data_IF_207240642506
#
_entry.id   IF_207240642506
#
_cell.length_a   1.000
_cell.length_b   1.000
_cell.length_c   1.000
_cell.angle_alpha   90.00
_cell.angle_beta   90.00
_cell.angle_gamma   90.00
#
_symmetry.space_group_name_H-M   'P 1'
#
loop_
_entity.id
_entity.type
_entity.pdbx_description
1 polymer ?
#
# COMPACT_ATOMS: atom_id res chain seq x y z
N UNK A 1 -8.96 -19.68 -10.21
CA UNK A 1 -9.01 -19.03 -11.67
C UNK A 1 -7.75 -18.14 -12.07
N UNK A 2 -7.39 -18.06 -13.15
CA UNK A 2 -6.48 -17.10 -13.41
C UNK A 2 -6.79 -15.28 -13.41
N UNK A 3 -5.70 -14.72 -13.47
CA UNK A 3 -6.26 -13.29 -13.34
C UNK A 3 -6.66 -13.01 -14.75
N UNK A 4 -7.59 -11.63 -14.83
CA UNK A 4 -7.63 -11.08 -16.04
C UNK A 4 -6.19 -10.84 -16.44
N UNK A 5 -6.64 -10.85 -18.12
CA UNK A 5 -5.29 -10.22 -18.83
C UNK A 5 -5.81 -9.07 -19.56
N UNK A 6 -4.66 -8.49 -19.87
CA UNK A 6 -4.98 -7.34 -21.07
C UNK A 6 -4.76 -5.89 -19.53
N UNK A 7 -5.15 -4.77 -20.53
CA UNK A 7 -5.10 -3.57 -19.16
C UNK A 7 -6.23 -3.62 -18.51
N UNK A 8 -6.25 -2.37 -17.13
CA UNK A 8 -7.38 -2.30 -16.44
C UNK A 8 -7.49 -0.97 -15.93
N UNK A 9 -8.47 -0.58 -15.85
CA UNK A 9 -8.62 0.76 -15.28
C UNK A 9 -8.42 0.49 -13.80
N UNK A 10 -7.90 1.66 -13.12
CA UNK A 10 -7.55 1.83 -11.91
C UNK A 10 -8.50 1.30 -10.78
N UNK A 11 -9.46 1.53 -10.86
CA UNK A 11 -10.40 1.25 -9.82
C UNK A 11 -10.94 0.02 -9.73
N UNK A 12 -10.21 -0.71 -10.41
CA UNK A 12 -10.38 -2.38 -10.03
C UNK A 12 -9.50 -2.16 -8.98
N UNK A 13 -8.08 -2.10 -8.42
CA UNK A 13 -7.31 -2.04 -7.08
C UNK A 13 -8.40 -2.03 -6.17
N UNK A 14 -8.06 -2.59 -5.49
CA UNK A 14 -8.91 -2.23 -3.75
C UNK A 14 -7.89 -1.79 -2.78
N UNK A 15 -8.42 -1.50 -1.53
CA UNK A 15 -6.93 -1.22 -0.16
C UNK A 15 -8.30 -1.64 0.68
N UNK A 16 -7.53 -2.36 1.53
CA UNK A 16 -8.18 -2.61 2.85
C UNK A 16 -6.90 -2.26 3.94
N UNK A 17 -7.78 -1.67 5.22
CA UNK A 17 -7.07 -1.63 6.63
C UNK A 17 -7.75 -2.20 7.45
N UNK A 18 -7.48 -2.24 8.44
CA UNK A 18 -7.55 -2.86 10.08
C UNK A 18 -6.67 -3.06 11.08
N UNK A 19 -6.80 -3.25 12.04
CA UNK A 19 -6.24 -4.17 13.13
C UNK A 19 -4.92 -5.51 12.62
N UNK A 20 -5.81 -5.80 12.01
CA UNK A 20 -5.03 -7.63 11.20
C UNK A 20 -6.07 -7.92 9.91
N UNK A 21 -5.49 -8.81 9.53
CA UNK A 21 -5.87 -9.66 7.91
C UNK A 21 -7.54 -9.79 8.46
N UNK A 22 -7.71 -10.56 9.46
CA UNK A 22 -9.45 -10.69 9.85
C UNK A 22 -10.34 -9.71 9.91
N UNK A 23 -10.19 -9.21 10.31
CA UNK A 23 -11.21 -7.84 10.65
C UNK A 23 -10.49 -6.47 9.05
N UNK A 24 -10.18 -6.35 8.56
CA UNK A 24 -9.72 -5.71 7.58
C UNK A 24 -10.65 -5.56 6.77
N UNK A 25 -11.05 -4.17 6.29
CA UNK A 25 -12.16 -3.76 5.66
C UNK A 25 -12.01 -2.89 4.42
N UNK A 26 -12.46 -2.40 3.18
CA UNK A 26 -12.15 -1.78 2.48
C UNK A 26 -12.32 -0.64 2.79
N UNK A 27 -11.31 0.44 1.97
CA UNK A 27 -11.38 1.98 2.52
C UNK A 27 -12.29 2.83 1.61
N UNK A 28 -13.66 3.31 2.11
CA UNK A 28 -14.56 4.25 1.15
C UNK A 28 -14.09 5.32 0.66
N UNK A 29 -14.54 5.49 -0.50
CA UNK A 29 -14.55 6.82 -1.17
C UNK A 29 -12.90 7.15 -1.68
N UNK A 30 -12.02 6.30 -2.25
CA UNK A 30 -10.65 6.51 -2.15
C UNK A 30 -10.80 6.69 -3.87
N UNK A 31 -9.94 7.88 -4.24
CA UNK A 31 -10.36 8.45 -5.55
C UNK A 31 -8.76 8.23 -6.56
N UNK A 32 -7.69 8.01 -6.06
CA UNK A 32 -6.22 8.47 -6.31
C UNK A 32 -5.04 7.17 -5.60
N UNK A 33 -4.09 6.86 -6.26
CA UNK A 33 -3.03 6.40 -5.34
C UNK A 33 -1.82 6.28 -6.67
N UNK A 34 -0.96 6.58 -5.80
CA UNK A 34 0.72 6.52 -6.45
C UNK A 34 1.27 5.13 -5.67
N UNK A 35 2.61 4.92 -6.30
CA UNK A 35 3.38 4.14 -5.40
C UNK A 35 4.87 4.17 -6.05
N UNK A 36 5.28 4.02 -4.65
CA UNK A 36 6.67 4.55 -5.08
C UNK A 36 7.83 3.56 -4.40
N UNK A 37 8.76 3.29 -5.36
CA UNK A 37 9.87 1.99 -4.77
C UNK A 37 11.01 3.02 -4.28
N UNK A 38 11.43 3.10 -3.23
CA UNK A 38 12.59 3.19 -3.19
C UNK A 38 14.04 2.17 -2.94
N UNK A 39 14.41 1.26 -4.02
CA UNK A 39 15.55 0.31 -3.85
C UNK A 39 16.75 0.98 -3.53
N UNK A 40 17.37 -0.09 -3.11
CA UNK A 40 19.05 0.04 -2.73
C UNK A 40 19.72 -1.22 -3.59
N UNK A 41 20.37 -0.40 -4.48
CA UNK A 41 21.39 -1.12 -5.12
C UNK A 41 22.83 -0.86 -5.09
N UNK A 42 23.52 -2.31 -4.51
CA UNK A 42 25.11 -1.96 -4.27
C UNK A 42 25.78 -2.05 -5.77
N UNK A 43 27.00 -1.05 -5.61
CA UNK A 43 27.51 -1.35 -7.15
C UNK A 43 28.60 -1.62 -6.67
N UNK A 44 29.66 -2.02 -7.33
CA UNK A 44 31.26 -2.32 -6.91
C UNK A 44 32.03 -2.96 -8.52
N UNK A 45 33.37 -2.01 -8.05
CA UNK A 45 34.13 -2.34 -9.43
C UNK A 45 35.27 -4.03 -9.04
N UNK A 46 34.99 -4.81 -9.72
CA UNK A 46 36.22 -5.99 -9.16
C UNK A 46 37.48 -6.02 -10.25
N UNK A 47 37.95 -6.48 -10.06
CA UNK A 47 39.83 -6.67 -10.78
C UNK A 47 39.09 -7.40 -12.39
N UNK A 48 38.12 -8.59 -12.29
CA UNK A 48 37.93 -9.32 -12.94
C UNK A 48 37.02 -8.97 -14.18
N UNK A 49 36.48 -7.81 -13.68
CA UNK A 49 35.92 -7.35 -14.77
C UNK A 49 35.85 -6.19 -15.96
N UNK A 50 37.15 -6.04 -16.01
CA UNK A 50 38.23 -4.73 -16.40
C UNK A 50 37.17 -3.64 -16.43
N UNK A 51 37.34 -3.50 -15.31
CA UNK A 51 36.50 -2.17 -15.10
C UNK A 51 34.53 -1.72 -15.46
N UNK A 52 34.35 -3.16 -15.18
CA UNK A 52 32.80 -2.79 -15.56
C UNK A 52 31.98 -2.72 -14.51
N UNK A 53 31.28 -2.30 -13.86
CA UNK A 53 30.52 -2.48 -12.73
C UNK A 53 29.78 -3.70 -12.02
N UNK A 54 29.76 -4.22 -11.42
CA UNK A 54 28.78 -5.05 -10.90
C UNK A 54 27.85 -4.62 -9.83
N UNK A 55 26.58 -5.06 -10.10
CA UNK A 55 25.27 -4.87 -9.53
C UNK A 55 24.54 -5.92 -8.41
N UNK A 56 23.82 -5.62 -7.32
CA UNK A 56 23.35 -6.30 -6.42
C UNK A 56 22.33 -5.91 -5.96
N UNK A 57 20.98 -5.94 -6.09
CA UNK A 57 19.59 -5.26 -5.47
C UNK A 57 19.73 -5.62 -3.86
N UNK A 58 19.91 -4.90 -3.12
CA UNK A 58 20.31 -5.21 -1.56
C UNK A 58 19.02 -4.69 -0.49
N UNK A 59 17.96 -3.50 -1.31
CA UNK A 59 17.30 -3.57 -0.10
C UNK A 59 15.78 -2.66 -1.05
N UNK A 60 14.57 -3.14 -0.90
CA UNK A 60 13.55 -2.69 -1.10
C UNK A 60 12.54 -1.51 -0.03
N UNK A 61 12.11 -0.95 -0.52
CA UNK A 61 10.74 -0.17 0.33
C UNK A 61 9.59 0.22 -1.03
N UNK A 62 8.72 0.82 -0.45
CA UNK A 62 7.70 0.60 -0.47
C UNK A 62 6.89 1.97 0.21
N UNK A 63 5.72 2.92 -0.64
CA UNK A 63 4.99 3.73 0.15
C UNK A 63 4.14 3.96 -1.08
N UNK A 64 2.92 3.72 -0.63
CA UNK A 64 1.66 3.94 -1.83
C UNK A 64 1.12 4.96 -0.61
N UNK A 65 0.87 5.92 -2.20
CA UNK A 65 0.20 7.31 -1.77
C UNK A 65 -1.45 7.13 -2.14
N UNK A 66 -2.34 7.18 -1.44
CA UNK A 66 -3.66 7.26 -0.90
C UNK A 66 -4.19 8.29 -0.90
N UNK A 67 -5.42 9.13 -1.94
CA UNK A 67 -5.77 10.02 -1.23
C UNK A 67 -7.50 10.22 -1.92
N UNK A 68 -7.80 10.74 -1.15
CA UNK A 68 -9.99 10.53 -1.55
C UNK A 68 -10.55 11.06 -0.49
N UNK A 69 -12.18 10.95 -0.32
CA UNK A 69 -13.27 11.94 0.60
C UNK A 69 -12.68 11.27 2.23
N UNK A 70 -13.29 12.01 3.29
CA UNK A 70 -13.15 11.59 4.40
C UNK A 70 -14.93 11.06 4.49
N UNK A 71 -14.62 10.13 4.89
CA UNK A 71 -16.14 9.13 4.99
C UNK A 71 -16.18 8.78 6.59
N UNK A 72 -16.73 9.69 7.05
CA UNK A 72 -17.46 9.03 8.65
C UNK A 72 -18.23 8.13 9.25
N UNK A 73 -18.04 7.14 9.45
CA UNK A 73 -18.59 5.86 9.73
C UNK A 73 -18.46 5.02 8.93
N UNK A 74 -17.21 5.03 8.10
CA UNK A 74 -16.91 3.31 7.08
C UNK A 74 -15.84 2.69 7.87
N UNK A 75 -15.88 2.03 8.20
CA UNK A 75 -14.84 1.35 8.96
C UNK A 75 -12.95 1.63 8.52
N UNK A 76 -13.38 1.56 7.56
CA UNK A 76 -11.79 1.36 7.08
C UNK A 76 -11.10 2.89 6.83
N UNK A 77 -12.35 3.83 6.51
CA UNK A 77 -11.99 4.49 6.02
C UNK A 77 -11.83 5.52 7.68
N UNK A 78 -12.77 5.31 8.68
CA UNK A 78 -12.05 5.51 10.16
C UNK A 78 -11.40 4.95 11.08
N UNK A 79 -10.32 4.04 10.22
CA UNK A 79 -9.23 2.93 10.77
C UNK A 79 -8.24 4.04 10.76
N UNK A 80 -8.26 4.25 9.58
CA UNK A 80 -6.91 5.03 8.88
C UNK A 80 -7.20 6.29 9.33
N UNK A 81 -7.92 7.28 9.29
CA UNK A 81 -8.33 8.82 10.21
C UNK A 81 -7.85 8.72 11.65
N UNK A 82 -8.04 7.68 12.16
CA UNK A 82 -7.40 7.39 13.77
C UNK A 82 -6.55 7.27 14.00
N UNK A 83 -5.32 6.99 12.80
CA UNK A 83 -4.07 6.98 13.08
C UNK A 83 -3.50 8.36 12.69
N UNK A 84 -4.13 9.47 12.45
CA UNK A 84 -3.59 10.61 13.03
C UNK A 84 -3.09 11.08 13.43
N UNK A 85 -3.45 11.03 14.92
CA UNK A 85 -2.68 11.24 16.60
C UNK A 85 -1.97 10.58 16.65
N UNK A 86 -1.86 9.07 16.44
CA UNK A 86 -0.92 7.96 16.84
C UNK A 86 0.67 8.33 16.37
N UNK A 87 1.23 7.52 17.33
CA UNK A 87 2.57 7.67 17.04
C UNK A 87 3.34 6.42 17.49
N UNK A 88 4.49 6.01 16.61
CA UNK A 88 5.28 4.36 17.14
C UNK A 88 4.34 3.56 16.77
N UNK A 89 4.45 2.09 17.16
CA UNK A 89 3.33 1.29 17.53
C UNK A 89 2.08 1.43 16.62
N UNK A 90 1.28 2.04 17.64
CA UNK A 90 0.26 3.09 17.48
C UNK A 90 0.01 3.84 16.15
N UNK A 91 0.90 3.74 15.44
CA UNK A 91 0.46 4.93 13.71
C UNK A 91 0.64 2.86 13.07
N UNK A 92 0.72 1.93 13.43
CA UNK A 92 0.97 0.75 12.79
C UNK A 92 -0.25 -0.31 12.52
N UNK A 93 -0.47 -0.62 11.34
CA UNK A 93 -2.14 -1.73 11.09
C UNK A 93 -1.68 -2.34 9.67
N UNK A 94 -2.56 -3.16 10.13
CA UNK A 94 -2.81 -4.02 8.30
C UNK A 94 -3.36 -3.29 7.14
N UNK A 95 -2.39 -3.87 6.08
CA UNK A 95 -2.93 -2.68 5.40
C UNK A 95 -2.69 -3.54 4.01
N UNK A 96 -3.47 -3.65 3.11
CA UNK A 96 -4.08 -4.94 2.07
C UNK A 96 -4.08 -4.24 0.47
N UNK A 97 -3.68 -4.13 -0.69
CA UNK A 97 -3.54 -3.99 -1.54
C UNK A 97 -3.75 -5.22 -3.13
N UNK A 98 -5.06 -5.41 -3.07
CA UNK A 98 -5.73 -6.38 -4.01
C UNK A 98 -5.54 -5.68 -5.43
N UNK A 99 -4.68 -6.21 -6.48
CA UNK A 99 -4.61 -5.69 -7.76
C UNK A 99 -6.04 -6.39 -8.72
N UNK A 100 -6.20 -5.98 -9.83
CA UNK A 100 -7.15 -6.04 -10.71
C UNK A 100 -7.39 -7.96 -11.03
N UNK A 101 -5.67 -8.24 -10.75
CA UNK A 101 -5.61 -9.81 -11.52
C UNK A 101 -5.83 -10.48 -10.55
N UNK A 102 -6.00 -9.71 -9.19
CA UNK A 102 -6.13 -10.99 -7.87
C UNK A 102 -4.91 -11.08 -7.10
N UNK A 103 -3.61 -10.45 -7.46
CA UNK A 103 -2.52 -10.64 -6.42
C UNK A 103 -2.93 -9.77 -5.30
N UNK A 104 -2.29 -10.24 -3.91
CA UNK A 104 -2.19 -9.11 -3.02
C UNK A 104 -1.13 -8.88 -2.53
N UNK A 105 -0.88 -8.00 -2.17
CA UNK A 105 -0.14 -7.81 -1.26
C UNK A 105 0.02 -6.77 -0.09
N UNK A 106 0.13 -7.69 1.20
CA UNK A 106 0.47 -6.74 2.17
C UNK A 106 0.75 -7.19 3.46
N UNK A 107 0.74 -6.09 4.54
CA UNK A 107 2.07 -6.23 5.48
C UNK A 107 1.12 -6.04 6.97
N UNK A 108 1.84 -6.83 7.98
CA UNK A 108 0.41 -6.92 9.21
C UNK A 108 0.65 -5.50 10.12
N UNK A 109 2.16 -4.88 9.81
CA UNK A 109 2.23 -3.88 10.41
C UNK A 109 2.39 -2.27 9.61
N UNK A 110 2.17 -2.44 8.83
CA UNK A 110 2.54 -1.23 7.83
C UNK A 110 1.71 0.04 8.24
N UNK A 111 3.17 1.23 8.12
CA UNK A 111 3.20 2.18 8.49
C UNK A 111 2.21 3.01 8.18
N UNK A 112 1.10 3.75 8.92
CA UNK A 112 0.70 4.71 8.20
C UNK A 112 0.90 6.13 8.49
N UNK A 113 1.16 7.13 7.66
CA UNK A 113 1.18 8.69 7.93
C UNK A 113 -0.04 9.44 7.04
N UNK A 114 -0.75 9.61 7.78
CA UNK A 114 -1.56 10.92 7.63
C UNK A 114 -1.50 12.17 7.09
N UNK A 115 -1.82 12.76 6.06
CA UNK A 115 -0.81 14.04 4.98
C UNK A 115 -1.85 15.00 5.35
N UNK A 116 -3.32 14.70 5.14
CA UNK A 116 -4.57 15.78 4.70
C UNK A 116 -5.62 14.82 5.30
N UNK A 117 -6.13 15.58 6.01
CA UNK A 117 -7.59 15.67 6.45
C UNK A 117 -8.37 16.73 6.55
N UNK A 118 -9.63 16.94 6.11
CA UNK A 118 -10.40 17.65 6.81
C UNK A 118 -10.32 19.00 6.22
N UNK A 119 -9.36 19.33 5.14
CA UNK A 119 -9.58 20.57 4.93
C UNK A 119 -9.73 20.73 3.55
N UNK A 120 -10.35 22.05 3.48
CA UNK A 120 -10.58 22.57 1.58
C UNK A 120 -11.92 23.85 2.22
N UNK A 121 -12.52 24.06 1.49
CA UNK A 121 -13.21 25.06 1.12
C UNK A 121 -14.94 24.92 1.77
N UNK A 122 -15.37 25.44 1.93
CA UNK A 122 -16.89 25.12 2.58
C UNK A 122 -17.40 24.49 1.48
N UNK A 123 -17.57 24.66 0.06
CA UNK A 123 -18.29 23.39 -0.72
C UNK A 123 -17.71 22.78 -1.12
N UNK A 124 -16.42 22.42 -0.72
CA UNK A 124 -15.61 20.65 -1.13
C UNK A 124 -15.76 19.63 -0.19
N UNK A 125 -15.80 18.55 -0.58
CA UNK A 125 -15.79 17.33 -0.19
C UNK A 125 -14.76 17.07 0.92
N UNK A 126 -14.38 17.16 2.14
CA UNK A 126 -13.35 17.25 2.69
C UNK A 126 -12.38 16.08 2.89
N UNK A 127 -11.41 15.89 2.31
CA UNK A 127 -10.61 14.90 2.05
C UNK A 127 -9.81 13.84 3.17
N UNK A 128 -9.73 12.58 2.77
CA UNK A 128 -8.09 12.18 3.70
C UNK A 128 -7.38 11.52 2.63
N UNK A 129 -6.12 11.85 3.38
CA UNK A 129 -5.09 11.55 2.62
C UNK A 129 -3.51 10.97 3.10
N UNK A 130 -3.29 10.07 2.52
CA UNK A 130 -2.44 9.10 3.92
C UNK A 130 -1.54 8.66 2.84
N UNK A 131 -0.07 8.32 3.32
CA UNK A 131 0.85 7.17 2.75
C UNK A 131 0.96 5.80 3.98
N UNK A 132 0.87 4.69 2.88
CA UNK A 132 1.10 3.68 3.57
C UNK A 132 2.34 3.18 3.40
N UNK A 133 3.59 2.83 4.44
CA UNK A 133 4.71 2.85 4.04
C UNK A 133 4.95 1.63 4.33
N UNK A 134 5.75 0.55 3.97
CA UNK A 134 6.29 -1.22 3.73
C UNK A 134 6.88 -1.15 5.11
N UNK A 135 6.76 -2.05 5.94
CA UNK A 135 7.32 -2.20 7.17
C UNK A 135 7.61 -3.30 7.21
N UNK A 136 9.31 -3.73 7.03
CA UNK A 136 9.61 -5.36 6.11
C UNK A 136 8.65 -6.13 5.62
N UNK A 137 8.93 -7.15 5.22
CA UNK A 137 8.91 -7.62 3.59
C UNK A 137 7.11 -7.87 3.99
N UNK A 138 6.66 -7.57 2.80
CA UNK A 138 5.41 -7.81 2.05
C UNK A 138 5.05 -9.15 1.92
N UNK A 139 3.87 -9.40 2.49
CA UNK A 139 3.00 -10.77 2.12
C UNK A 139 2.73 -10.56 0.93
N UNK A 140 3.37 -11.59 -0.39
CA UNK A 140 2.74 -11.24 -1.45
C UNK A 140 1.80 -12.67 -1.89
N UNK A 141 0.45 -13.02 -2.42
CA UNK A 141 0.05 -14.00 -2.98
C UNK A 141 -0.74 -13.63 -4.15
N UNK A 142 -0.28 -14.59 -5.41
CA UNK A 142 -0.21 -14.79 -6.25
C UNK A 142 -1.83 -15.44 -7.16
N UNK A 143 -2.20 -14.82 -7.81
CA UNK A 143 -3.38 -15.54 -8.05
C UNK A 143 -3.46 -17.00 -8.34
N UNK A 144 -2.77 -17.69 -9.06
CA UNK A 144 -2.48 -18.63 -8.67
C UNK A 144 -2.28 -19.75 -7.52
N UNK A 145 -1.97 -19.17 -6.98
CA UNK A 145 -1.81 -19.52 -5.12
C UNK A 145 -3.12 -19.11 -4.35
N UNK A 146 -3.85 -18.48 -4.72
CA UNK A 146 -5.18 -18.36 -4.34
C UNK A 146 -6.06 -19.45 -4.85
N UNK A 147 -5.84 -19.53 -6.40
CA UNK A 147 -6.68 -20.86 -6.80
C UNK A 147 -6.11 -21.78 -6.27
N UNK A 148 -5.05 -22.53 -5.65
CA UNK A 148 -4.72 -23.66 -4.85
C UNK A 148 -5.16 -24.15 -4.01
N UNK A 149 -5.72 -22.95 -3.03
CA UNK A 149 -6.12 -22.86 -1.90
C UNK A 149 -7.04 -23.37 -1.35
N UNK A 150 -7.58 -24.79 -1.54
CA UNK A 150 -8.35 -25.67 -1.60
C UNK A 150 -8.41 -26.43 -1.05
#
# INVERSE_FOLDING_TARGET
MAGKTGVYPCYENQFQAGAAKEGATSIADMETFSVKFDNGVEEWYPFDTEGWVRRLATAKSITISVSGKRNIGDTGNDYVFNKTFKNGRDAEGYFGWTFPDGTVISWDAAVYNITNTGAGKSTEVGPLEFDVMSNGKPTVTLPSEIGRAH
#
